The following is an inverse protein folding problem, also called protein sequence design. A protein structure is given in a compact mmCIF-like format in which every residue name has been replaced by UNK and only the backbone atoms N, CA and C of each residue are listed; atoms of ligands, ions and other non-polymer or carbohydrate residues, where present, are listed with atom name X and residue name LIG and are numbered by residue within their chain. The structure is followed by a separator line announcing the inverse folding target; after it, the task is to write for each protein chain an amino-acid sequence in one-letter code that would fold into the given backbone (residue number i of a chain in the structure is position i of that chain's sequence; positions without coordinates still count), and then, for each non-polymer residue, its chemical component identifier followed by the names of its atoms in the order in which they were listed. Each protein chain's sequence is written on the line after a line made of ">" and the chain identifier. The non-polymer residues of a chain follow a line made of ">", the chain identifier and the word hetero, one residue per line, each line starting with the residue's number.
data_IF_968870730648
#
_entry.id   IF_968870730648
#
_cell.length_a   1.000
_cell.length_b   1.000
_cell.length_c   1.000
_cell.angle_alpha   90.00
_cell.angle_beta   90.00
_cell.angle_gamma   90.00
#
_symmetry.space_group_name_H-M   'P 1'
#
loop_
_entity.id
_entity.type
_entity.pdbx_description
1 polymer ?
#
# COMPACT_ATOMS: atom_id res chain seq x y z
N UNK A 1 13.37 -6.52 7.50
CA UNK A 1 12.76 -5.04 7.48
C UNK A 1 12.77 -4.51 5.61
N UNK A 2 13.61 -5.01 4.87
CA UNK A 2 13.76 -4.44 3.75
C UNK A 2 12.53 -4.82 2.29
N UNK A 3 12.54 -6.38 2.46
CA UNK A 3 11.28 -7.05 2.40
C UNK A 3 9.94 -6.45 2.56
N UNK A 4 10.02 -5.89 3.83
CA UNK A 4 8.36 -5.24 4.42
C UNK A 4 8.09 -4.08 3.59
N UNK A 5 9.26 -3.41 3.28
CA UNK A 5 9.14 -2.26 2.97
C UNK A 5 8.83 -2.23 1.57
N UNK A 6 9.20 -3.03 0.46
CA UNK A 6 9.50 -3.97 -0.87
C UNK A 6 7.65 -4.45 -0.60
N UNK A 7 7.33 -5.13 -0.13
CA UNK A 7 5.90 -5.31 0.18
C UNK A 7 5.06 -4.11 0.50
N UNK A 8 5.62 -3.25 1.06
CA UNK A 8 4.51 -2.10 1.08
C UNK A 8 4.31 -1.32 0.02
N UNK A 9 5.77 -1.25 -1.02
CA UNK A 9 5.52 -0.61 -2.11
C UNK A 9 5.14 -0.81 -2.52
N UNK A 10 4.62 -2.46 -3.38
CA UNK A 10 4.55 -3.70 -4.04
C UNK A 10 2.88 -3.09 -3.40
N UNK A 11 1.93 -3.49 -2.49
CA UNK A 11 0.95 -3.07 -1.95
C UNK A 11 0.47 -1.75 -2.67
N UNK A 12 1.08 -0.49 -2.62
CA UNK A 12 0.95 0.93 -3.04
C UNK A 12 0.53 0.51 -4.30
N UNK A 13 1.59 -0.18 -5.50
CA UNK A 13 1.80 0.23 -6.99
C UNK A 13 0.68 -0.81 -7.42
N UNK A 14 0.17 -1.86 -6.76
CA UNK A 14 -0.80 -2.66 -7.03
C UNK A 14 -2.13 -1.75 -6.68
N UNK A 15 -2.55 -1.39 -5.80
CA UNK A 15 -3.84 -0.24 -5.44
C UNK A 15 -3.75 0.91 -6.60
N UNK A 16 -2.90 1.63 -6.57
CA UNK A 16 -2.95 2.63 -7.56
C UNK A 16 -2.89 1.72 -9.61
N UNK A 17 -2.47 0.81 -9.47
CA UNK A 17 -2.98 0.32 -10.83
C UNK A 17 -4.04 0.08 -11.38
N UNK A 18 -4.59 -0.88 -9.56
CA UNK A 18 -6.48 -1.51 -10.40
C UNK A 18 -7.24 -0.25 -9.99
N UNK A 19 -7.07 0.89 -9.66
CA UNK A 19 -7.61 2.18 -9.19
C UNK A 19 -7.97 2.86 -10.58
N UNK A 20 -6.54 3.06 -11.29
CA UNK A 20 -6.30 3.64 -12.65
C UNK A 20 -7.17 2.93 -13.63
N UNK A 21 -6.87 1.84 -13.83
CA UNK A 21 -7.33 0.65 -14.05
C UNK A 21 -8.89 0.76 -14.54
N UNK A 22 -9.95 0.84 -13.33
CA UNK A 22 -10.80 0.79 -12.70
C UNK A 22 -11.12 2.17 -11.93
N UNK A 23 -11.89 2.87 -12.30
CA UNK A 23 -11.53 4.37 -11.35
C UNK A 23 -13.01 4.49 -10.76
N UNK A 24 -14.29 3.66 -10.79
CA UNK A 24 -15.15 3.49 -10.12
C UNK A 24 -14.92 1.87 -8.98
N UNK A 25 -13.99 1.44 -8.90
CA UNK A 25 -13.43 0.59 -8.20
C UNK A 25 -13.79 1.11 -6.88
N UNK A 26 -14.42 0.42 -5.86
CA UNK A 26 -13.98 0.69 -4.17
C UNK A 26 -12.80 0.22 -3.30
N UNK A 27 -12.61 1.36 -2.57
CA UNK A 27 -11.04 1.00 -1.28
C UNK A 27 -11.74 -0.81 -1.40
N UNK A 28 -12.81 -1.39 -1.07
CA UNK A 28 -12.84 -2.85 -0.38
C UNK A 28 -12.30 -3.75 -1.79
N UNK A 29 -13.15 -3.03 -2.66
CA UNK A 29 -12.85 -3.87 -4.17
C UNK A 29 -11.04 -4.10 -4.45
N UNK A 30 -10.63 -2.70 -4.67
CA UNK A 30 -8.86 -2.56 -4.34
C UNK A 30 -8.46 -3.65 -3.45
N UNK A 31 -8.72 -3.27 -1.96
CA UNK A 31 -8.07 -4.03 -1.18
C UNK A 31 -8.52 -5.61 -1.05
N UNK A 32 -9.56 -5.92 -1.50
CA UNK A 32 -9.58 -7.86 -1.67
C UNK A 32 -8.42 -8.02 -2.96
N UNK A 33 -8.38 -7.14 -4.13
CA UNK A 33 -7.41 -7.39 -5.07
C UNK A 33 -6.28 -7.63 -4.64
N UNK A 34 -5.95 -6.82 -3.77
CA UNK A 34 -4.29 -6.74 -3.13
C UNK A 34 -3.92 -7.73 -2.84
N UNK A 35 -4.93 -8.39 -1.57
CA UNK A 35 -4.92 -9.21 -0.73
C UNK A 35 -4.84 -10.69 -0.87
N UNK A 36 -5.34 -10.82 -2.60
CA UNK A 36 -5.59 -12.00 -3.58
C UNK A 36 -4.20 -11.92 -3.99
N UNK A 37 -3.33 -11.04 -4.60
CA UNK A 37 -1.99 -10.87 -5.16
C UNK A 37 -1.08 -10.92 -4.17
N UNK A 38 -1.33 -10.58 -2.85
CA UNK A 38 -0.15 -10.34 -1.68
C UNK A 38 0.09 -12.26 -1.93
N UNK A 39 1.95 -11.81 -1.94
CA UNK A 39 2.81 -12.93 -1.88
C UNK A 39 3.54 -13.01 -0.50
N UNK A 40 3.96 -14.24 0.11
CA UNK A 40 5.24 -14.03 1.35
C UNK A 40 4.28 -14.59 2.31
N UNK A 41 5.43 -14.18 3.66
CA UNK A 41 4.85 -14.22 4.87
C UNK A 41 3.91 -13.64 5.40
N UNK A 42 3.06 -13.90 6.79
CA UNK A 42 2.55 -13.32 7.12
C UNK A 42 2.94 -11.67 7.49
N UNK A 43 3.65 -11.25 7.63
CA UNK A 43 4.50 -10.07 8.07
C UNK A 43 4.09 -9.62 6.40
N UNK A 44 4.75 -9.87 5.59
CA UNK A 44 4.66 -9.02 4.37
C UNK A 44 3.15 -9.06 3.85
N UNK A 45 2.54 -10.33 3.88
CA UNK A 45 0.67 -9.96 3.54
C UNK A 45 0.29 -8.29 4.08
N UNK A 46 0.55 -8.30 5.93
CA UNK A 46 0.24 -7.40 6.27
C UNK A 46 0.88 -6.22 5.70
N UNK A 47 2.02 -6.19 5.64
CA UNK A 47 2.73 -5.03 4.87
C UNK A 47 2.41 -4.39 3.57
N UNK A 48 2.21 -5.52 2.52
CA UNK A 48 0.99 -5.45 1.46
C UNK A 48 -0.09 -4.54 1.22
N UNK A 49 -0.94 -4.65 2.54
CA UNK A 49 -2.74 -4.52 2.87
C UNK A 49 -2.11 -2.98 3.40
N UNK A 50 -0.92 -3.11 4.35
CA UNK A 50 -0.51 -1.32 4.98
C UNK A 50 -0.54 -0.39 3.65
N UNK A 51 0.86 -0.57 2.75
CA UNK A 51 0.80 -0.15 1.52
C UNK A 51 0.06 0.45 0.49
N UNK A 52 -1.16 -0.64 0.45
CA UNK A 52 -2.34 -0.38 -0.16
C UNK A 52 -3.26 1.07 -0.05
N UNK A 53 -3.17 0.50 1.88
CA UNK A 53 -4.42 1.42 2.41
C UNK A 53 -3.50 2.80 2.78
N UNK A 54 -2.75 2.77 2.57
CA UNK A 54 -1.72 4.13 2.67
C UNK A 54 -2.42 5.03 1.17
N UNK A 55 -1.52 4.51 0.61
CA UNK A 55 -1.88 4.68 -0.94
C UNK A 55 -3.07 5.47 -1.29
N UNK A 56 -4.25 4.59 -1.23
CA UNK A 56 -5.34 5.04 -1.69
C UNK A 56 -5.89 5.94 -0.67
N UNK A 57 -5.89 6.11 0.86
CA UNK A 57 -6.18 7.53 1.39
C UNK A 57 -4.84 8.43 1.28
N UNK A 58 -3.94 8.54 0.50
CA UNK A 58 -3.44 9.31 0.00
C UNK A 58 -4.20 10.33 -1.49
N UNK A 59 -4.58 9.68 -2.20
CA UNK A 59 -4.90 9.90 -3.12
C UNK A 59 -6.51 10.23 -2.54
N UNK A 60 -7.69 9.44 -1.95
CA UNK A 60 -8.85 9.96 -1.53
C UNK A 60 -8.25 11.42 -0.59
N UNK A 61 -7.49 11.74 -0.34
CA UNK A 61 -7.32 12.97 0.55
C UNK A 61 -6.86 14.27 -0.47
N UNK A 62 -6.23 13.85 -1.55
CA UNK A 62 -5.42 15.18 -2.54
C UNK A 62 -5.08 13.77 -4.03
N UNK A 63 -6.38 14.09 -4.59
CA UNK A 63 -6.79 13.40 -6.16
C UNK A 63 -5.64 13.18 -7.12
N UNK A 64 -4.61 14.87 -6.85
CA UNK A 64 -3.52 15.00 -7.72
C UNK A 64 -1.93 14.53 -7.36
N UNK A 65 -2.19 13.92 -5.93
CA UNK A 65 -0.78 13.59 -5.92
C UNK A 65 -0.23 12.48 -6.54
N UNK A 66 0.98 12.10 -7.35
CA UNK A 66 1.45 11.48 -7.86
C UNK A 66 2.02 10.02 -7.55
N UNK A 67 1.51 9.05 -8.14
CA UNK A 67 2.75 8.11 -7.46
C UNK A 67 3.81 7.89 -7.07
N UNK A 68 4.81 8.93 -7.64
CA UNK A 68 5.88 9.26 -7.38
C UNK A 68 6.46 9.50 -5.47
N UNK A 69 5.39 10.73 -5.62
CA UNK A 69 5.05 11.26 -4.32
C UNK A 69 4.37 10.13 -2.78
N UNK A 70 3.43 9.20 -3.35
CA UNK A 70 3.34 8.56 -2.78
C UNK A 70 4.09 7.26 -2.31
N UNK A 71 4.65 6.41 -3.55
CA UNK A 71 5.84 5.68 -3.23
C UNK A 71 7.06 6.36 -1.82
N UNK A 72 7.37 7.53 -2.08
CA UNK A 72 8.24 8.21 -1.91
C UNK A 72 7.89 8.41 -0.48
N UNK A 73 6.43 8.65 0.09
CA UNK A 73 6.20 8.72 1.26
C UNK A 73 6.14 7.33 1.96
N UNK A 74 5.51 6.42 1.64
CA UNK A 74 5.81 5.31 1.87
C UNK A 74 7.06 4.97 2.11
N UNK A 75 8.25 4.54 1.73
CA UNK A 75 9.01 4.36 1.84
C UNK A 75 10.24 5.21 2.75
N UNK A 76 9.92 6.78 2.96
CA UNK A 76 10.16 7.70 4.27
C UNK A 76 9.41 6.67 5.36
N UNK A 77 8.31 6.80 5.37
CA UNK A 77 7.67 6.47 6.54
C UNK A 77 7.66 4.92 6.88
N UNK A 78 8.29 4.16 6.39
CA UNK A 78 8.06 2.94 6.58
C UNK A 78 8.59 2.33 7.48
N UNK A 79 9.58 2.99 8.42
CA UNK A 79 10.58 2.39 9.39
C UNK A 79 9.38 2.80 10.23
N UNK A 80 8.59 4.11 10.83
CA UNK A 80 7.99 4.00 11.78
C UNK A 80 6.65 3.19 11.75
N UNK A 81 6.05 2.92 10.43
CA UNK A 81 4.75 1.53 10.14
C UNK A 81 5.53 0.52 10.52
N UNK A 82 6.57 0.47 10.39
CA UNK A 82 6.79 -1.38 10.90
C UNK A 82 7.74 -1.21 12.39
N UNK A 83 7.94 -0.05 13.13
CA UNK A 83 8.27 0.15 14.24
C UNK A 83 7.00 0.02 15.15
N UNK A 84 5.60 0.28 14.76
CA UNK A 84 4.37 0.39 15.31
C UNK A 84 3.75 -1.01 15.17
N UNK A 85 4.30 -1.53 13.98
CA UNK A 85 3.43 -2.68 13.87
C UNK A 85 4.64 -4.10 14.96
N UNK A 86 5.22 -4.05 15.23
CA UNK A 86 6.00 -4.74 16.27
C UNK A 86 6.09 -4.29 18.25
N UNK A 87 5.56 -3.36 18.19
CA UNK A 87 4.53 -3.02 19.48
C UNK A 87 3.70 -3.23 19.78
N UNK A 88 2.39 -3.63 19.25
CA UNK A 88 1.67 -4.44 19.45
C UNK A 88 1.48 -6.01 18.72
#
# INVERSE_FOLDING_TARGET
>A
MEEVKIAMVNGASTALRYKRENPSASNEEISQYVMRKAKGTGAEKVATMVGASKALGMVDKNPSVTEREIIKNIVESGDEILKNMMED
#
